data_IF_006952931990
#
_entry.id   IF_006952931990
#
_cell.length_a   1.000
_cell.length_b   1.000
_cell.length_c   1.000
_cell.angle_alpha   90.00
_cell.angle_beta   90.00
_cell.angle_gamma   90.00
#
_symmetry.space_group_name_H-M   'P 1'
#
loop_
_entity.id
_entity.type
_entity.pdbx_description
1 polymer ?
#
# COMPACT_ATOMS: atom_id res chain seq x y z
N UNK A 1 -8.57 2.21 -20.21
CA UNK A 1 -7.60 1.47 -19.71
C UNK A 1 -7.45 0.58 -18.77
N UNK A 2 -7.97 -1.02 -18.08
CA UNK A 2 -8.18 -1.38 -16.79
C UNK A 2 -6.82 -0.60 -16.26
N UNK A 3 -7.01 -0.95 -15.16
CA UNK A 3 -5.63 -0.82 -14.33
C UNK A 3 -4.99 -1.81 -14.43
N UNK A 4 -5.59 -3.19 -14.36
CA UNK A 4 -4.91 -4.17 -14.72
C UNK A 4 -4.05 -4.17 -15.90
N UNK A 5 -4.86 -3.68 -17.09
CA UNK A 5 -3.69 -3.95 -18.44
C UNK A 5 -2.63 -2.75 -18.21
N UNK A 6 -2.71 -1.69 -17.58
CA UNK A 6 -1.52 -0.69 -17.23
C UNK A 6 -0.28 -1.13 -16.81
N UNK A 7 -0.61 -2.16 -15.80
CA UNK A 7 0.09 -3.03 -14.80
C UNK A 7 1.02 -3.76 -16.03
N UNK A 8 0.12 -4.71 -17.14
CA UNK A 8 0.82 -5.32 -17.93
C UNK A 8 1.27 -4.79 -18.57
N UNK A 9 1.34 -3.18 -19.11
CA UNK A 9 2.11 -2.36 -19.70
C UNK A 9 3.27 -1.83 -19.73
N UNK A 10 2.98 -1.25 -18.09
CA UNK A 10 4.20 -1.01 -17.28
C UNK A 10 5.09 -2.11 -17.20
N UNK A 11 5.21 -3.43 -16.97
CA UNK A 11 5.56 -4.31 -16.82
C UNK A 11 6.55 -4.64 -18.13
N UNK A 12 5.87 -4.53 -19.37
CA UNK A 12 6.80 -4.65 -20.76
C UNK A 12 7.51 -3.30 -20.84
N UNK A 13 7.26 -1.92 -20.36
CA UNK A 13 8.09 -0.91 -20.46
C UNK A 13 9.45 -0.78 -19.32
N UNK A 14 9.07 -1.23 -18.44
CA UNK A 14 10.03 -1.96 -17.68
C UNK A 14 11.44 -2.30 -18.02
N UNK A 15 10.74 -3.74 -18.90
CA UNK A 15 12.04 -4.84 -19.54
C UNK A 15 12.56 -3.83 -20.58
N UNK A 16 12.34 -2.58 -21.01
CA UNK A 16 12.63 -1.76 -22.38
C UNK A 16 13.17 -1.02 -22.23
N UNK A 17 13.72 -0.33 -20.29
CA UNK A 17 14.08 0.62 -19.64
C UNK A 17 13.77 2.07 -20.40
N UNK A 18 12.49 2.32 -20.53
CA UNK A 18 11.65 3.40 -21.10
C UNK A 18 11.11 4.50 -20.07
N UNK A 19 12.51 5.00 -18.91
CA UNK A 19 11.46 5.87 -18.29
C UNK A 19 10.81 6.83 -17.65
N UNK A 20 10.57 7.61 -19.12
CA UNK A 20 9.14 8.33 -19.23
C UNK A 20 8.36 7.86 -19.32
N UNK A 21 8.15 6.91 -20.10
CA UNK A 21 6.94 6.09 -20.57
C UNK A 21 6.66 5.47 -19.41
N UNK A 22 6.93 4.32 -18.60
CA UNK A 22 7.05 4.60 -17.24
C UNK A 22 5.75 4.98 -15.93
N UNK A 23 6.66 6.44 -15.86
CA UNK A 23 5.82 7.49 -15.06
C UNK A 23 4.75 8.04 -15.70
N UNK A 24 4.99 8.03 -16.87
CA UNK A 24 3.30 8.58 -17.24
C UNK A 24 2.75 7.32 -17.11
N UNK A 25 2.44 5.95 -17.52
CA UNK A 25 2.03 4.59 -17.34
C UNK A 25 1.17 4.64 -15.52
N UNK A 26 2.65 4.28 -14.58
CA UNK A 26 1.90 5.07 -13.17
C UNK A 26 1.17 5.78 -13.03
N UNK A 27 1.39 7.02 -13.37
CA UNK A 27 0.76 8.25 -13.19
C UNK A 27 -0.66 8.20 -13.75
N UNK A 28 -1.09 7.32 -14.80
CA UNK A 28 -2.54 6.92 -14.84
C UNK A 28 -3.14 5.61 -14.16
N UNK A 29 -2.28 4.98 -13.80
CA UNK A 29 -2.40 3.97 -13.23
C UNK A 29 -3.14 4.65 -11.64
N UNK A 30 -2.46 5.57 -10.78
CA UNK A 30 -2.72 5.93 -9.72
C UNK A 30 -4.40 6.94 -10.14
N UNK A 31 -4.57 7.74 -11.38
CA UNK A 31 -5.69 8.43 -11.68
C UNK A 31 -6.77 7.27 -11.07
N UNK A 32 -6.54 6.35 -12.05
CA UNK A 32 -7.68 5.22 -12.36
C UNK A 32 -8.23 4.24 -11.31
N UNK A 33 -7.06 4.33 -10.26
CA UNK A 33 -7.43 3.44 -9.03
C UNK A 33 -7.80 4.79 -8.41
N UNK A 34 -7.96 6.15 -7.73
CA UNK A 34 -8.11 7.22 -6.84
C UNK A 34 -9.97 7.14 -7.41
N UNK A 35 -9.96 7.20 -8.92
CA UNK A 35 -11.47 7.02 -9.39
C UNK A 35 -12.27 6.08 -8.54
N UNK A 36 -11.69 4.84 -8.63
CA UNK A 36 -12.06 3.49 -8.51
C UNK A 36 -12.25 3.35 -6.40
N UNK A 37 -11.31 4.02 -5.77
CA UNK A 37 -11.11 3.96 -4.53
C UNK A 37 -12.61 5.22 -3.90
N UNK A 38 -12.53 6.07 -4.74
CA UNK A 38 -13.67 7.07 -4.73
C UNK A 38 -15.06 6.66 -4.81
N UNK A 39 -15.01 6.08 -5.61
CA UNK A 39 -16.38 5.16 -5.90
C UNK A 39 -16.63 3.83 -5.17
N UNK A 40 -15.90 3.32 -4.40
CA UNK A 40 -16.33 2.10 -3.67
C UNK A 40 -16.53 3.01 -2.40
N UNK A 41 -15.93 3.96 -2.20
CA UNK A 41 -16.08 5.34 -0.67
C UNK A 41 -17.47 5.72 -0.91
N UNK A 42 -17.98 5.99 -2.00
CA UNK A 42 -19.08 6.61 -2.43
C UNK A 42 -20.55 5.93 -2.09
N UNK A 43 -20.14 4.76 -2.74
CA UNK A 43 -20.69 3.40 -2.40
C UNK A 43 -21.09 2.45 -0.95
N UNK A 44 -20.26 2.89 0.03
CA UNK A 44 -20.24 2.32 1.20
C UNK A 44 -19.30 0.99 0.58
N UNK A 45 -18.79 0.35 -0.06
CA UNK A 45 -17.68 -0.94 -0.77
C UNK A 45 -16.51 -0.80 -0.30
N UNK A 46 -16.40 -2.50 -0.30
CA UNK A 46 -14.72 -2.16 0.48
C UNK A 46 -14.60 -2.91 -1.69
N UNK A 47 -12.96 -3.01 -1.44
CA UNK A 47 -12.01 -3.69 -2.40
C UNK A 47 -11.86 -5.44 -2.32
N UNK A 48 -11.93 -5.91 -2.76
CA UNK A 48 -12.18 -7.33 -3.11
C UNK A 48 -10.79 -7.74 -3.69
N UNK A 49 -9.53 -7.98 -2.89
CA UNK A 49 -8.39 -8.62 -3.24
C UNK A 49 -8.55 -9.81 -4.25
N UNK A 50 -9.99 -10.75 -4.59
CA UNK A 50 -9.71 -11.88 -5.63
C UNK A 50 -10.43 -10.91 -6.77
N UNK A 51 -10.93 -9.83 -7.12
CA UNK A 51 -11.17 -9.01 -7.68
C UNK A 51 -9.66 -8.88 -8.59
N UNK A 52 -9.37 -8.76 -9.70
CA UNK A 52 -7.67 -8.68 -10.59
C UNK A 52 -7.95 -7.53 -10.46
N UNK A 53 -9.39 -6.66 -10.60
CA UNK A 53 -8.99 -4.97 -10.57
C UNK A 53 -8.53 -4.35 -9.70
N UNK A 54 -9.46 -4.90 -8.56
CA UNK A 54 -9.27 -3.82 -7.39
C UNK A 54 -8.05 -4.49 -6.63
N UNK A 55 -7.74 -5.47 -6.77
CA UNK A 55 -6.54 -6.14 -6.34
C UNK A 55 -5.51 -5.14 -6.91
N UNK A 56 -5.15 -5.00 -8.43
CA UNK A 56 -4.17 -4.10 -9.05
C UNK A 56 -4.76 -2.30 -8.63
N UNK A 57 -5.86 -2.03 -8.08
CA UNK A 57 -6.19 -0.79 -7.12
C UNK A 57 -5.26 -1.22 -6.05
N UNK A 58 -5.39 -2.00 -5.34
CA UNK A 58 -5.03 -2.40 -3.47
C UNK A 58 -3.19 -2.05 -4.01
N UNK A 59 -3.10 -2.40 -4.98
CA UNK A 59 -1.20 -2.35 -5.24
C UNK A 59 -0.79 -1.12 -5.42
N UNK A 60 -1.64 -0.66 -6.39
CA UNK A 60 -1.32 1.02 -6.84
C UNK A 60 -1.36 2.06 -5.36
N UNK A 61 -2.19 1.61 -4.51
CA UNK A 61 -2.13 2.43 -2.86
C UNK A 61 -1.36 2.09 -2.33
N UNK A 62 -0.57 1.14 -2.60
CA UNK A 62 0.25 0.20 -1.90
C UNK A 62 1.60 1.05 -2.16
N UNK A 63 1.81 0.84 -3.31
CA UNK A 63 3.16 1.48 -3.81
C UNK A 63 3.18 3.02 -3.59
N UNK A 64 2.26 3.84 -3.98
CA UNK A 64 2.08 5.08 -3.71
C UNK A 64 2.28 5.47 -2.32
N UNK A 65 2.05 4.52 -1.09
CA UNK A 65 2.03 4.91 0.13
C UNK A 65 3.49 4.25 0.25
N UNK A 66 3.78 3.94 0.00
CA UNK A 66 5.47 3.62 -0.07
C UNK A 66 6.40 4.82 -0.40
N UNK A 67 5.92 5.17 -1.72
CA UNK A 67 6.86 6.01 -2.75
C UNK A 67 6.42 7.99 -1.59
N UNK A 68 5.45 8.09 -0.64
CA UNK A 68 5.02 8.72 0.13
C UNK A 68 6.03 8.65 1.29
N UNK A 69 6.10 7.52 2.13
CA UNK A 69 7.11 7.40 2.93
C UNK A 69 8.53 7.68 2.46
N UNK A 70 9.17 7.06 1.50
CA UNK A 70 10.46 7.68 0.87
C UNK A 70 10.36 8.89 0.55
N UNK A 71 9.95 9.38 0.21
CA UNK A 71 9.83 10.98 0.08
C UNK A 71 9.63 12.03 0.95
N UNK A 72 9.62 11.11 2.38
CA UNK A 72 8.98 11.88 3.24
C UNK A 72 7.75 12.73 3.50
N UNK A 73 6.59 12.59 3.06
CA UNK A 73 5.47 12.81 3.26
C UNK A 73 4.70 12.01 3.98
N UNK A 74 5.33 11.73 5.16
CA UNK A 74 4.38 10.51 6.30
C UNK A 74 3.26 10.92 6.76
N UNK A 75 2.40 12.02 6.59
CA UNK A 75 1.29 12.47 7.13
C UNK A 75 0.34 11.79 5.87
N UNK A 76 0.43 12.00 4.86
CA UNK A 76 0.00 11.14 3.65
C UNK A 76 0.22 10.15 3.48
N UNK A 77 1.52 9.27 3.72
CA UNK A 77 1.13 8.30 3.44
C UNK A 77 0.48 7.28 4.55
N UNK A 78 0.79 8.03 5.66
CA UNK A 78 -0.16 7.20 7.04
C UNK A 78 -1.49 7.39 6.33
N UNK A 79 -2.12 8.65 6.03
CA UNK A 79 -3.36 8.85 5.25
C UNK A 79 -4.12 7.40 4.52
N UNK A 80 -3.23 7.08 3.63
CA UNK A 80 -2.90 6.29 2.69
C UNK A 80 -3.44 4.57 3.65
N UNK A 81 -2.46 5.00 4.14
CA UNK A 81 -2.46 3.12 5.09
C UNK A 81 -3.81 3.20 5.64
N UNK A 82 -4.25 4.32 6.30
CA UNK A 82 -5.43 4.27 7.17
C UNK A 82 -6.84 4.01 6.20
N UNK A 83 -6.46 4.69 5.12
CA UNK A 83 -7.79 4.70 3.91
C UNK A 83 -7.86 3.18 3.45
N UNK A 84 -6.73 2.39 3.52
CA UNK A 84 -6.47 1.15 2.60
C UNK A 84 -6.86 -0.16 4.06
N UNK A 85 -6.61 0.17 5.42
CA UNK A 85 -7.31 -0.70 6.58
C UNK A 85 -8.39 -0.66 6.69
N UNK A 86 -9.28 0.39 6.44
CA UNK A 86 -10.47 0.60 6.18
C UNK A 86 -11.33 -0.36 5.20
N UNK A 87 -10.71 0.20 3.79
CA UNK A 87 -11.38 -0.32 2.63
C UNK A 87 -11.18 -1.33 2.14
N UNK A 88 -9.98 -2.43 2.63
CA UNK A 88 -9.84 -3.69 2.10
C UNK A 88 -10.53 -4.75 2.55
N UNK A 89 -11.40 -5.77 1.44
CA UNK A 89 -11.87 -6.52 2.37
C UNK A 89 -10.85 -7.80 2.49
N UNK A 90 -9.83 -7.94 2.51
CA UNK A 90 -8.77 -9.23 3.09
C UNK A 90 -8.16 -8.96 4.50
N UNK A 91 -7.90 -9.47 5.60
CA UNK A 91 -7.20 -9.43 7.01
C UNK A 91 -6.26 -9.33 6.73
N UNK A 92 -5.49 -10.19 5.84
CA UNK A 92 -3.64 -10.09 5.93
C UNK A 92 -3.60 -8.63 5.36
N UNK A 93 -4.01 -8.35 4.27
CA UNK A 93 -4.00 -6.78 3.86
C UNK A 93 -4.01 -5.77 4.74
N UNK A 94 -5.11 -5.38 5.45
CA UNK A 94 -5.28 -4.76 6.68
C UNK A 94 -4.21 -4.63 7.77
N UNK A 95 -3.78 -5.82 7.97
CA UNK A 95 -3.02 -5.94 8.62
C UNK A 95 -1.44 -5.76 8.41
N UNK A 96 -1.29 -6.12 7.41
CA UNK A 96 0.40 -5.46 6.34
C UNK A 96 -0.03 -3.96 6.42
N UNK A 97 -1.27 -3.28 6.15
CA UNK A 97 -1.10 -1.78 5.98
C UNK A 97 -0.89 -1.06 7.52
N UNK A 98 -1.63 -1.54 8.58
CA UNK A 98 -1.44 -1.75 9.66
C UNK A 98 0.02 -1.39 10.61
N UNK A 99 0.98 -2.42 10.34
CA UNK A 99 2.09 -2.57 10.45
C UNK A 99 2.91 -1.36 9.34
N UNK A 100 2.81 -1.09 7.79
CA UNK A 100 3.60 -0.36 7.65
C UNK A 100 3.60 0.96 8.14
N UNK A 101 2.06 1.50 8.83
CA UNK A 101 2.00 2.86 9.34
C UNK A 101 2.27 2.61 10.63
N UNK A 102 2.36 2.02 11.78
CA UNK A 102 3.04 1.37 13.19
C UNK A 102 4.73 1.56 12.85
N UNK A 103 4.68 1.36 11.59
CA UNK A 103 6.57 1.74 11.11
C UNK A 103 6.79 3.38 11.15
N UNK A 104 6.13 3.64 10.27
CA UNK A 104 5.63 5.42 9.65
C UNK A 104 5.62 6.44 11.30
N UNK A 105 4.97 5.50 12.41
CA UNK A 105 4.84 6.08 13.70
C UNK A 105 5.82 5.97 14.43
N UNK A 106 6.24 5.02 14.42
CA UNK A 106 8.04 4.70 14.87
C UNK A 106 8.91 6.08 14.76
N UNK A 107 8.89 6.28 13.70
CA UNK A 107 9.88 7.18 12.85
C UNK A 107 10.75 6.69 12.43
N UNK A 108 10.66 5.78 11.61
CA UNK A 108 11.63 4.52 11.01
C UNK A 108 11.29 5.11 9.42
N UNK A 109 12.54 4.90 8.40
CA UNK A 109 12.91 5.13 7.29
C UNK A 109 12.04 3.59 6.68
N UNK A 110 11.56 4.21 5.24
CA UNK A 110 11.13 2.96 4.82
C UNK A 110 12.15 1.96 4.68
N UNK A 111 14.30 2.15 3.99
CA UNK A 111 15.31 1.24 3.87
C UNK A 111 14.80 0.57 5.53
N UNK A 112 15.15 1.03 6.51
CA UNK A 112 14.95 0.60 7.85
C UNK A 112 13.90 -0.12 8.38
N UNK A 113 12.98 0.02 8.01
CA UNK A 113 11.66 -0.83 8.32
C UNK A 113 11.82 -2.09 7.30
N UNK A 114 11.87 -2.22 6.24
CA UNK A 114 11.85 -2.93 4.95
C UNK A 114 13.12 -4.12 6.13
N UNK A 115 14.44 -3.69 6.21
CA UNK A 115 15.85 -4.81 6.25
C UNK A 115 15.17 -4.93 8.18
N UNK A 116 14.79 -4.59 8.84
CA UNK A 116 14.22 -4.91 10.67
C UNK A 116 13.00 -5.84 10.82
N UNK A 117 12.42 -5.39 9.59
CA UNK A 117 10.98 -6.31 10.34
C UNK A 117 10.07 -6.88 9.13
N UNK A 118 10.33 -6.68 7.80
CA UNK A 118 10.03 -7.03 6.58
C UNK A 118 10.40 -8.48 6.14
N UNK A 119 9.40 -9.63 5.83
CA UNK A 119 9.98 -10.52 5.62
C UNK A 119 10.07 -10.74 3.79
N UNK A 120 10.43 -10.49 3.30
CA UNK A 120 10.43 -10.20 1.77
C UNK A 120 10.23 -11.59 1.10
N UNK A 121 11.29 -12.30 1.50
CA UNK A 121 10.68 -13.69 0.62
C UNK A 121 9.46 -14.40 0.68
N UNK A 122 8.66 -13.74 0.98
CA UNK A 122 6.91 -14.16 1.00
C UNK A 122 6.26 -13.21 0.66
N UNK A 123 5.69 -13.28 -0.41
CA UNK A 123 5.09 -12.55 -1.34
C UNK A 123 3.20 -12.93 -1.13
N UNK A 124 2.63 -12.21 -0.46
CA UNK A 124 1.00 -12.79 -0.42
C UNK A 124 0.37 -12.22 -2.15
N UNK A 125 -0.53 -13.37 -2.38
CA UNK A 125 -1.17 -12.70 -4.38
C UNK A 125 -0.11 -11.95 -4.99
N UNK A 126 1.05 -12.48 -4.89
CA UNK A 126 2.58 -12.06 -5.64
C UNK A 126 2.52 -10.57 -5.55
N UNK A 127 1.86 -9.98 -5.05
CA UNK A 127 2.65 -8.59 -4.67
C UNK A 127 2.65 -7.83 -3.47
N UNK A 128 2.00 -8.29 -2.47
CA UNK A 128 1.89 -7.81 -1.29
C UNK A 128 2.75 -7.96 0.17
N UNK A 129 3.58 -7.74 0.73
CA UNK A 129 4.31 -7.88 1.95
C UNK A 129 3.86 -7.90 3.19
N UNK A 130 3.66 -9.40 3.19
CA UNK A 130 2.26 -9.41 4.79
C UNK A 130 3.03 -9.96 5.55
N UNK A 131 3.94 -10.75 5.76
CA UNK A 131 4.85 -11.54 6.47
C UNK A 131 5.75 -10.71 7.63
N UNK A 132 5.94 -10.45 8.51
CA UNK A 132 6.78 -9.34 9.56
C UNK A 132 7.77 -10.60 10.28
N UNK A 133 9.34 -10.02 10.73
CA UNK A 133 9.56 -10.64 11.98
C UNK A 133 9.00 -10.38 13.00
N UNK A 134 9.20 -11.51 14.13
CA UNK A 134 8.50 -11.67 15.64
C UNK A 134 8.96 -9.64 16.26
N UNK A 135 10.19 -8.92 16.21
CA UNK A 135 10.33 -7.63 16.43
C UNK A 135 9.61 -6.81 15.90
N UNK A 136 8.84 -6.89 15.00
CA UNK A 136 7.01 -6.04 14.74
C UNK A 136 6.35 -6.03 16.07
N UNK A 137 6.23 -6.92 16.71
CA UNK A 137 5.49 -7.37 18.22
C UNK A 137 5.53 -5.45 19.02
N UNK A 138 6.91 -5.61 19.41
CA UNK A 138 7.49 -4.23 20.35
C UNK A 138 6.65 -3.30 19.66
N UNK A 139 7.01 -2.79 18.04
CA UNK A 139 6.58 -1.90 17.99
C UNK A 139 4.68 -1.56 18.40
N UNK A 140 4.56 -2.96 17.70
CA UNK A 140 2.30 -2.98 18.02
C UNK A 140 2.30 -2.55 19.23
N UNK A 141 3.31 -3.27 20.58
CA UNK A 141 2.74 -2.66 21.94
C UNK A 141 2.89 -1.52 21.95
N UNK A 142 3.96 -1.16 21.42
CA UNK A 142 4.30 0.52 21.74
C UNK A 142 3.48 1.48 20.98
N UNK A 143 2.78 1.42 19.83
CA UNK A 143 2.13 2.03 19.33
C UNK A 143 0.72 1.81 18.31
N UNK A 144 0.45 0.69 19.50
CA UNK A 144 -1.19 1.02 19.31
C UNK A 144 -2.17 1.56 19.57
N UNK A 145 -2.23 2.30 20.62
CA UNK A 145 -2.87 3.66 21.37
C UNK A 145 -2.91 4.40 20.45
N UNK A 146 -1.65 4.95 19.74
CA UNK A 146 -1.52 6.21 19.15
C UNK A 146 -1.66 5.72 17.39
N UNK A 147 -1.55 4.78 17.03
CA UNK A 147 -2.44 4.04 16.01
C UNK A 147 -3.84 4.33 16.05
N UNK A 148 -4.35 3.97 17.19
CA UNK A 148 -6.10 4.00 17.27
C UNK A 148 -6.66 5.20 17.14
N UNK A 149 -5.88 6.46 18.01
CA UNK A 149 -6.27 7.83 18.03
C UNK A 149 -6.26 8.29 16.83
N UNK A 150 -5.07 8.11 15.87
CA UNK A 150 -4.98 8.58 14.45
C UNK A 150 -6.13 8.17 13.71
N UNK A 151 -6.36 6.71 13.82
CA UNK A 151 -6.99 6.23 12.84
C UNK A 151 -8.65 5.98 13.40
N UNK A 152 -9.09 6.77 14.17
CA UNK A 152 -10.38 7.11 14.86
C UNK A 152 -10.48 8.54 14.54
N UNK A 153 -9.72 9.38 13.67
CA UNK A 153 -10.10 10.84 13.84
C UNK A 153 -10.68 11.15 12.63
#
# INVERSE_FOLDING_TARGET
>A
MSILKQYELLDKLIHQNKEDEINEVFRKILEDTFKLVNEKIEKEQTLDVNNPEERAAIRAMFEYMLELWDEQAIDEAKAVGYDMVYLVDDQKIKEMFSMFVIGMLAGLGLDEFFEKYVKSNKVYKDMFFTEFDDKIDDLVVKYRDKFKEEFSS
#
